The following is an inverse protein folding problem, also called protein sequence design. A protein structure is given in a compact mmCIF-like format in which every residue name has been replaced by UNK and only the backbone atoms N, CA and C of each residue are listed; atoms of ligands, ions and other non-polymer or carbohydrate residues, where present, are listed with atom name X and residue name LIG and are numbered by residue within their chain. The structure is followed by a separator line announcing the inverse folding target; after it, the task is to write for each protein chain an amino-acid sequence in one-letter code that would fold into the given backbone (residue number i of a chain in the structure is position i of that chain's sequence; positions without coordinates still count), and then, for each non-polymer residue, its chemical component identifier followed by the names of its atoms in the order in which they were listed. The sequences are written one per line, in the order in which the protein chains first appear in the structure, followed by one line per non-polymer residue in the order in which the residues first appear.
data_IF_526309754669
#
_entry.id   IF_526309754669
#
_cell.length_a   1.000
_cell.length_b   1.000
_cell.length_c   1.000
_cell.angle_alpha   90.00
_cell.angle_beta   90.00
_cell.angle_gamma   90.00
#
_symmetry.space_group_name_H-M   'P 1'
#
loop_
_entity.id
_entity.type
_entity.pdbx_description
1 polymer ?
#
# COMPACT_ATOMS: atom_id res chain seq x y z
N UNK A 1 -0.86 8.64 -11.11
CA UNK A 1 -1.76 9.36 -10.83
C UNK A 1 -2.29 8.63 -9.46
N UNK A 2 -2.68 9.62 -8.70
CA UNK A 2 -3.34 9.28 -7.43
C UNK A 2 -4.58 7.93 -7.27
N UNK A 3 -4.64 7.62 -6.50
CA UNK A 3 -5.74 6.87 -6.40
C UNK A 3 -6.65 6.38 -4.81
N UNK A 4 -7.17 6.21 -4.38
CA UNK A 4 -7.77 6.35 -3.52
C UNK A 4 -7.41 4.79 -2.59
N UNK A 5 -7.25 4.51 -0.85
CA UNK A 5 -6.58 3.52 -0.84
C UNK A 5 -7.62 2.33 -0.42
N UNK A 6 -8.96 2.85 -0.77
CA UNK A 6 -10.40 1.83 -0.57
C UNK A 6 -10.64 1.35 -2.10
N UNK A 7 -9.76 1.67 -3.00
CA UNK A 7 -9.75 1.31 -4.23
C UNK A 7 -8.82 0.32 -4.72
N UNK A 8 -7.86 -0.38 -3.36
CA UNK A 8 -7.07 -1.32 -3.67
C UNK A 8 -7.95 -2.92 -3.88
N UNK A 9 -7.30 -3.55 -5.28
CA UNK A 9 -7.65 -4.79 -5.67
C UNK A 9 -6.34 -5.73 -5.29
N UNK A 10 -7.29 -6.91 -4.78
CA UNK A 10 -6.69 -7.86 -4.53
C UNK A 10 -5.70 -8.74 -5.77
N UNK A 11 -4.24 -8.97 -5.89
CA UNK A 11 -3.88 -9.55 -7.02
C UNK A 11 -2.87 -8.45 -7.97
N UNK A 12 -3.34 -7.05 -7.76
CA UNK A 12 -2.69 -5.90 -7.91
C UNK A 12 -1.95 -5.33 -7.47
N UNK A 13 -0.88 -4.74 -8.08
CA UNK A 13 0.47 -4.32 -7.65
C UNK A 13 0.13 -3.08 -7.69
N UNK A 14 1.06 -1.94 -6.22
CA UNK A 14 1.09 -0.51 -6.31
C UNK A 14 2.11 -0.30 -5.05
N UNK A 15 2.69 1.05 -6.06
CA UNK A 15 3.57 2.11 -5.04
C UNK A 15 2.72 2.94 -4.39
N UNK A 16 3.18 2.85 -2.93
CA UNK A 16 2.90 3.96 -2.20
C UNK A 16 3.72 5.10 -1.96
N UNK A 17 3.75 6.48 -2.25
CA UNK A 17 4.86 6.98 -1.66
C UNK A 17 4.26 7.72 -0.22
N UNK A 18 5.17 8.16 0.54
CA UNK A 18 4.69 8.65 1.61
C UNK A 18 5.90 9.37 2.65
N UNK A 19 6.16 10.32 3.48
CA UNK A 19 7.26 10.82 4.00
C UNK A 19 8.46 10.65 2.82
N UNK A 20 8.57 10.59 1.90
CA UNK A 20 10.05 10.53 1.51
C UNK A 20 10.39 9.30 0.60
N UNK A 21 9.86 8.12 1.44
CA UNK A 21 9.83 6.64 1.11
C UNK A 21 8.97 6.31 0.36
N UNK A 22 9.11 5.01 -0.64
CA UNK A 22 8.81 4.42 -1.11
C UNK A 22 7.88 2.77 -1.14
N UNK A 23 7.04 2.55 -1.15
CA UNK A 23 6.68 0.56 -1.17
C UNK A 23 6.03 0.71 -2.13
N UNK A 24 6.91 -0.54 -2.92
CA UNK A 24 6.14 -1.58 -4.30
C UNK A 24 5.44 -2.64 -3.71
N UNK A 25 3.92 -2.87 -3.73
CA UNK A 25 3.81 -4.32 -2.84
C UNK A 25 2.58 -4.67 -3.94
N UNK A 26 2.19 -5.63 -3.55
CA UNK A 26 0.95 -6.77 -4.01
C UNK A 26 0.16 -7.26 -3.05
N UNK A 27 -0.79 -6.52 -3.39
CA UNK A 27 -2.32 -7.04 -2.70
C UNK A 27 -2.66 -7.93 -2.67
N UNK A 28 -2.20 -8.80 -1.23
CA UNK A 28 -2.11 -10.76 -1.34
C UNK A 28 -4.61 -11.09 -0.51
N UNK A 29 -4.47 -10.57 0.17
CA UNK A 29 -5.46 -10.60 0.32
C UNK A 29 -6.41 -9.22 0.88
N UNK A 30 -7.60 -9.18 1.31
CA UNK A 30 -8.56 -8.54 2.15
C UNK A 30 -9.58 -9.39 2.65
N UNK A 31 -8.87 -9.57 4.06
CA UNK A 31 -9.79 -10.56 4.96
C UNK A 31 -11.52 -9.56 5.51
N UNK A 32 -11.19 -8.39 5.91
CA UNK A 32 -11.80 -7.71 5.59
C UNK A 32 -12.25 -6.52 5.10
N UNK A 33 -13.33 -5.43 5.60
CA UNK A 33 -13.26 -4.09 5.12
C UNK A 33 -11.94 -3.45 5.77
N UNK A 34 -10.93 -2.99 4.58
CA UNK A 34 -9.98 -2.00 5.05
C UNK A 34 -8.88 -2.56 5.63
N UNK A 35 -9.21 -3.80 5.95
CA UNK A 35 -7.78 -4.43 5.62
C UNK A 35 -6.95 -5.45 4.90
N UNK A 36 -6.04 -5.10 4.23
CA UNK A 36 -5.41 -4.92 3.33
C UNK A 36 -3.87 -5.51 3.57
N UNK A 37 -3.52 -6.98 3.40
CA UNK A 37 -2.18 -7.61 3.31
C UNK A 37 -1.24 -7.38 2.31
N UNK A 38 -0.82 -6.99 2.49
CA UNK A 38 0.69 -6.42 1.61
C UNK A 38 1.48 -7.65 1.86
N UNK A 39 2.30 -7.82 0.39
CA UNK A 39 3.90 -8.34 0.42
C UNK A 39 4.53 -7.43 -0.40
N UNK A 40 5.51 -6.72 0.32
CA UNK A 40 6.34 -6.08 -0.32
C UNK A 40 7.21 -7.04 -1.74
N UNK A 41 7.57 -6.03 -2.83
CA UNK A 41 7.76 -6.51 -3.89
C UNK A 41 9.77 -6.59 -3.92
N UNK A 42 10.34 -6.42 -2.86
CA UNK A 42 11.95 -6.07 -2.98
C UNK A 42 12.16 -6.43 -1.70
N UNK A 43 11.72 -6.52 -0.67
CA UNK A 43 11.83 -7.45 0.41
C UNK A 43 11.57 -8.67 0.75
N UNK A 44 9.83 -9.25 0.34
CA UNK A 44 9.00 -10.23 0.13
C UNK A 44 8.91 -10.17 1.62
N UNK A 45 8.94 -9.29 2.46
CA UNK A 45 7.96 -9.43 3.50
C UNK A 45 6.38 -8.90 3.58
N UNK A 46 5.78 -9.70 4.86
CA UNK A 46 4.39 -9.10 4.57
C UNK A 46 3.98 -8.43 5.54
N UNK A 47 2.95 -7.28 5.42
CA UNK A 47 2.46 -6.47 6.49
C UNK A 47 1.12 -6.31 5.82
N UNK A 48 0.64 -4.81 6.48
CA UNK A 48 -1.01 -4.47 6.17
C UNK A 48 -0.40 -2.94 5.96
N UNK A 49 -1.65 -2.36 5.11
CA UNK A 49 -1.13 -0.97 5.07
C UNK A 49 -1.13 -0.09 5.88
N UNK A 50 -1.60 -0.65 7.05
CA UNK A 50 -1.80 0.62 8.47
C UNK A 50 -0.30 0.81 8.85
N UNK A 51 0.46 -0.32 8.63
CA UNK A 51 1.78 -0.29 8.54
C UNK A 51 2.55 0.53 8.33
N UNK A 52 2.19 1.10 6.96
CA UNK A 52 2.85 2.30 5.95
C UNK A 52 2.24 3.16 6.28
N UNK A 53 1.12 3.81 6.77
CA UNK A 53 0.14 5.28 7.39
C UNK A 53 0.77 5.26 8.87
N UNK A 54 1.02 4.40 9.41
CA UNK A 54 0.62 5.04 10.89
C UNK A 54 0.99 5.62 11.47
N UNK A 55 1.76 6.26 10.81
CA UNK A 55 2.20 7.56 11.53
C UNK A 55 1.62 8.86 10.52
N UNK A 56 0.68 8.72 10.01
CA UNK A 56 -0.36 9.62 9.25
C UNK A 56 0.55 9.63 7.67
N UNK A 57 -0.59 10.58 6.92
CA UNK A 57 -0.29 10.53 5.52
C UNK A 57 0.75 12.30 5.03
N UNK A 58 1.69 12.04 4.93
CA UNK A 58 2.97 13.21 4.74
C UNK A 58 2.04 14.10 3.02
N UNK A 59 2.81 15.43 3.40
CA UNK A 59 2.37 16.20 2.02
C UNK A 59 2.86 15.28 1.00
N UNK A 60 3.58 14.40 0.52
CA UNK A 60 3.74 13.62 -0.75
C UNK A 60 3.37 12.52 -0.81
N UNK A 61 2.39 12.32 -0.05
CA UNK A 61 1.29 10.71 0.05
C UNK A 61 0.71 10.79 -1.13
N UNK A 62 0.71 9.51 -2.33
CA UNK A 62 0.88 8.73 -3.24
C UNK A 62 0.10 7.72 -3.71
N UNK A 63 -0.15 7.15 -4.10
CA UNK A 63 -0.71 5.61 -4.46
C UNK A 63 -0.99 5.49 -5.50
N UNK A 64 -0.44 4.48 -6.50
CA UNK A 64 -0.94 4.23 -7.88
C UNK A 64 -0.24 2.87 -8.52
N UNK A 65 -1.10 2.33 -9.20
CA UNK A 65 -0.70 1.26 -9.73
C UNK A 65 0.05 1.13 -10.75
N UNK A 66 1.22 0.11 -10.56
CA UNK A 66 2.06 -0.50 -11.14
C UNK A 66 2.00 -1.59 -11.81
#
# INVERSE_FOLDING_TARGET
MAISVDNLRKGKRYRLTNYGEQFDFQVMDMPEEEIYILKDLHTLEVYQLQDLIKYGRGKDFDLEEI
#
